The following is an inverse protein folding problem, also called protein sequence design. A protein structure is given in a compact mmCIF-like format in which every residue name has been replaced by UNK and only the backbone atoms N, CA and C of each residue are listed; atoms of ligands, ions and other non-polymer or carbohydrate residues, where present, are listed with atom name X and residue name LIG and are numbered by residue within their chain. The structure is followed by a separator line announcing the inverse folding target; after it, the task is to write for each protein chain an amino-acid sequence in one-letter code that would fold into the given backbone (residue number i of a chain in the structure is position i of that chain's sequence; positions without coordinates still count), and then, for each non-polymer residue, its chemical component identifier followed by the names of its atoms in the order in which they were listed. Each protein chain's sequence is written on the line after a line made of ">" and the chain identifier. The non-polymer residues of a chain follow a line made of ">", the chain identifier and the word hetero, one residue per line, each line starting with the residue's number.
data_IF_830218718419
#
_entry.id   IF_830218718419
#
_cell.length_a   1.000
_cell.length_b   1.000
_cell.length_c   1.000
_cell.angle_alpha   90.00
_cell.angle_beta   90.00
_cell.angle_gamma   90.00
#
_symmetry.space_group_name_H-M   'P 1'
#
loop_
_entity.id
_entity.type
_entity.pdbx_description
1 polymer ?
#
# COMPACT_ATOMS: atom_id res chain seq x y z
N UNK A 1 26.23 -39.62 11.84
CA UNK A 1 25.66 -41.05 11.73
C UNK A 1 26.61 -41.78 10.59
N UNK A 2 27.73 -42.49 10.88
CA UNK A 2 28.32 -43.33 10.20
C UNK A 2 28.09 -44.30 9.49
N UNK A 3 27.79 -44.52 8.20
CA UNK A 3 27.41 -45.44 7.54
C UNK A 3 28.80 -46.87 7.75
N UNK A 4 28.26 -47.90 7.69
CA UNK A 4 29.20 -48.87 7.78
C UNK A 4 30.19 -49.36 7.38
N UNK A 5 31.11 -49.77 8.28
CA UNK A 5 32.84 -50.19 7.53
C UNK A 5 32.47 -51.40 7.47
N UNK A 6 31.24 -52.04 7.48
CA UNK A 6 31.51 -53.68 7.43
C UNK A 6 31.49 -54.00 5.75
N UNK A 7 31.13 -52.97 4.70
CA UNK A 7 31.49 -53.15 3.22
C UNK A 7 32.73 -53.48 2.44
N UNK A 8 33.54 -51.98 3.05
CA UNK A 8 34.90 -52.33 2.74
C UNK A 8 35.71 -53.40 3.07
N UNK A 9 35.63 -53.83 4.31
CA UNK A 9 36.23 -55.33 4.91
C UNK A 9 36.38 -56.04 3.78
N UNK A 10 34.81 -56.23 2.86
CA UNK A 10 34.26 -57.67 2.48
C UNK A 10 35.11 -57.08 0.83
N UNK A 11 35.08 -55.51 0.66
CA UNK A 11 36.02 -55.44 -0.76
C UNK A 11 37.15 -55.63 -0.61
N UNK A 12 38.05 -55.54 0.34
CA UNK A 12 39.41 -55.93 0.61
C UNK A 12 39.90 -57.30 0.64
N UNK A 13 38.96 -57.79 1.06
CA UNK A 13 38.54 -59.58 1.18
C UNK A 13 38.82 -60.17 -0.36
N UNK A 14 37.54 -59.68 -1.20
CA UNK A 14 37.84 -59.93 -2.61
C UNK A 14 38.71 -59.64 -3.41
N UNK A 15 39.15 -58.49 -3.34
CA UNK A 15 40.67 -58.23 -3.86
C UNK A 15 41.74 -58.65 -3.65
N UNK A 16 42.03 -59.23 -1.63
CA UNK A 16 42.88 -60.17 -1.51
C UNK A 16 42.81 -61.34 -2.57
N UNK A 17 41.48 -62.30 -2.07
CA UNK A 17 41.48 -63.40 -2.76
C UNK A 17 41.39 -63.15 -4.64
N UNK A 18 40.76 -62.43 -4.71
CA UNK A 18 41.60 -62.06 -6.45
C UNK A 18 42.95 -62.06 -6.75
N UNK A 19 43.64 -61.05 -5.75
CA UNK A 19 44.92 -61.55 -5.88
C UNK A 19 46.15 -62.56 -5.59
N UNK A 20 45.64 -63.33 -5.09
CA UNK A 20 46.04 -64.87 -4.59
C UNK A 20 45.68 -65.51 -5.50
N UNK A 21 44.41 -66.00 -6.24
CA UNK A 21 44.37 -66.91 -7.26
C UNK A 21 44.95 -66.43 -8.66
N UNK A 22 45.10 -64.65 -8.50
CA UNK A 22 45.47 -64.42 -9.82
C UNK A 22 47.20 -64.67 -9.88
N UNK A 23 47.56 -64.62 -8.65
CA UNK A 23 49.31 -64.91 -8.50
C UNK A 23 49.40 -66.50 -8.91
N UNK A 24 48.69 -67.16 -8.45
CA UNK A 24 48.56 -69.14 -8.49
C UNK A 24 48.55 -69.18 -10.10
N UNK A 25 47.27 -68.53 -10.97
CA UNK A 25 46.87 -68.63 -12.00
C UNK A 25 48.28 -68.67 -12.53
N UNK A 26 49.23 -67.48 -12.81
CA UNK A 26 50.24 -67.12 -13.29
C UNK A 26 51.26 -67.94 -13.41
N UNK A 27 51.16 -68.44 -11.79
CA UNK A 27 52.62 -69.32 -11.15
C UNK A 27 52.32 -70.40 -12.46
N UNK A 28 51.32 -70.86 -12.29
CA UNK A 28 50.41 -72.15 -13.07
C UNK A 28 51.34 -72.35 -14.89
N UNK A 29 51.20 -71.35 -15.70
CA UNK A 29 51.29 -70.70 -16.30
C UNK A 29 52.85 -70.67 -16.76
N UNK A 30 53.37 -70.25 -15.78
CA UNK A 30 55.05 -69.49 -15.77
C UNK A 30 55.91 -71.12 -15.80
N UNK A 31 54.87 -71.61 -14.89
CA UNK A 31 55.68 -73.44 -14.88
C UNK A 31 55.78 -73.82 -16.10
N UNK A 32 54.15 -73.68 -17.03
CA UNK A 32 54.18 -74.92 -18.51
C UNK A 32 55.42 -74.14 -19.50
N UNK A 33 56.40 -72.96 -19.31
CA UNK A 33 57.20 -72.32 -20.08
C UNK A 33 58.84 -72.84 -20.37
N UNK A 34 59.00 -73.43 -19.09
CA UNK A 34 60.19 -73.91 -18.36
C UNK A 34 60.38 -75.40 -18.71
N UNK A 35 59.12 -76.03 -18.95
CA UNK A 35 59.56 -77.27 -19.35
C UNK A 35 58.51 -78.31 -20.61
N UNK A 36 59.56 -78.84 -21.27
CA UNK A 36 59.87 -79.48 -22.39
C UNK A 36 58.15 -80.06 -22.22
N UNK A 37 57.41 -80.38 -23.25
CA UNK A 37 55.84 -80.38 -23.43
C UNK A 37 55.51 -81.64 -23.87
N UNK A 38 54.20 -82.34 -23.82
CA UNK A 38 53.01 -81.50 -23.32
C UNK A 38 52.32 -82.28 -22.53
N UNK A 39 52.09 -82.04 -21.50
CA UNK A 39 50.59 -82.43 -20.75
C UNK A 39 50.17 -80.97 -20.37
N UNK A 40 49.76 -80.46 -21.53
CA UNK A 40 48.27 -79.68 -21.59
C UNK A 40 47.21 -80.04 -21.25
N UNK A 41 47.11 -81.14 -21.03
CA UNK A 41 45.92 -81.77 -19.52
C UNK A 41 46.00 -81.60 -18.34
N UNK A 42 47.23 -81.55 -17.86
CA UNK A 42 47.80 -81.03 -16.69
C UNK A 42 47.89 -79.83 -16.49
N UNK A 43 48.16 -78.77 -17.14
CA UNK A 43 48.45 -77.40 -16.94
C UNK A 43 46.89 -76.94 -17.05
N UNK A 44 45.95 -77.70 -18.08
CA UNK A 44 44.50 -77.05 -17.92
C UNK A 44 43.90 -77.85 -16.65
N UNK A 45 44.45 -78.89 -16.31
CA UNK A 45 43.37 -79.68 -15.15
C UNK A 45 43.66 -78.91 -13.72
N UNK A 46 45.04 -78.30 -13.70
CA UNK A 46 45.73 -77.43 -12.59
C UNK A 46 44.81 -75.98 -12.71
N UNK A 47 44.66 -75.42 -13.72
CA UNK A 47 44.53 -73.84 -14.13
C UNK A 47 43.11 -73.68 -14.22
N UNK A 48 42.13 -74.79 -14.74
CA UNK A 48 40.71 -74.38 -14.68
C UNK A 48 40.18 -74.44 -13.87
N UNK A 49 40.33 -74.78 -12.47
CA UNK A 49 39.71 -74.53 -11.07
C UNK A 49 39.74 -72.86 -10.97
N UNK A 50 41.12 -72.68 -10.63
CA UNK A 50 41.69 -71.38 -10.13
C UNK A 50 40.79 -70.06 -11.35
N UNK A 51 40.68 -70.26 -12.84
CA UNK A 51 39.83 -69.71 -13.43
C UNK A 51 38.44 -69.82 -13.50
N UNK A 52 37.68 -71.06 -13.09
CA UNK A 52 36.74 -70.63 -12.04
C UNK A 52 36.14 -70.10 -10.98
N UNK A 53 37.41 -69.92 -10.12
CA UNK A 53 37.28 -69.48 -8.88
C UNK A 53 37.52 -67.75 -9.48
N UNK A 54 38.05 -67.41 -10.36
CA UNK A 54 38.37 -65.75 -10.44
C UNK A 54 36.96 -65.53 -11.26
N UNK A 55 36.53 -66.12 -11.99
CA UNK A 55 34.91 -65.89 -12.64
C UNK A 55 34.43 -66.14 -11.36
N UNK A 56 34.11 -66.83 -10.32
CA UNK A 56 33.20 -66.77 -9.18
C UNK A 56 33.93 -65.42 -8.38
N UNK A 57 34.77 -65.15 -7.93
CA UNK A 57 34.77 -63.91 -7.67
C UNK A 57 34.27 -62.72 -8.30
N UNK A 58 34.80 -62.39 -9.77
CA UNK A 58 34.65 -61.49 -10.95
C UNK A 58 32.80 -60.99 -10.30
N UNK A 59 31.90 -62.30 -10.32
CA UNK A 59 30.76 -62.27 -9.97
C UNK A 59 29.98 -61.54 -8.78
N UNK A 60 30.77 -61.88 -7.72
CA UNK A 60 30.94 -61.37 -6.08
C UNK A 60 31.38 -60.10 -6.26
N UNK A 61 31.64 -59.57 -7.23
CA UNK A 61 32.79 -58.09 -7.11
C UNK A 61 31.34 -57.22 -8.00
N UNK A 62 31.26 -57.85 -8.80
CA UNK A 62 30.21 -57.28 -9.94
C UNK A 62 28.28 -57.09 -9.04
N UNK A 63 28.46 -58.08 -8.27
CA UNK A 63 27.12 -57.89 -7.35
C UNK A 63 27.34 -57.36 -6.16
N UNK A 64 28.20 -56.78 -5.45
CA UNK A 64 28.56 -56.08 -4.29
C UNK A 64 28.51 -54.61 -5.42
N UNK A 65 29.07 -54.10 -6.47
CA UNK A 65 28.81 -53.02 -6.97
C UNK A 65 27.31 -52.33 -7.38
N UNK A 66 26.84 -53.75 -7.75
CA UNK A 66 25.39 -53.37 -8.35
C UNK A 66 24.62 -53.18 -6.75
N UNK A 67 24.58 -53.70 -5.43
CA UNK A 67 24.30 -53.67 -4.12
C UNK A 67 24.30 -52.28 -3.65
N UNK A 68 25.85 -51.48 -3.84
CA UNK A 68 26.74 -50.44 -3.28
C UNK A 68 25.82 -49.11 -4.16
N UNK A 69 25.54 -49.37 -5.68
CA UNK A 69 24.59 -48.26 -6.53
C UNK A 69 23.51 -48.42 -6.33
N UNK A 70 22.66 -49.48 -6.04
CA UNK A 70 21.03 -49.34 -5.77
C UNK A 70 21.30 -48.69 -4.15
N UNK A 71 21.73 -49.20 -3.25
CA UNK A 71 21.26 -48.52 -1.87
C UNK A 71 22.13 -47.03 -2.00
N UNK A 72 22.98 -46.45 -2.61
CA UNK A 72 22.85 -45.41 -2.69
C UNK A 72 21.69 -44.50 -3.85
N UNK A 73 21.26 -45.24 -4.83
CA UNK A 73 20.19 -44.89 -5.46
C UNK A 73 18.97 -44.67 -4.26
N UNK A 74 18.55 -45.41 -3.23
CA UNK A 74 17.58 -45.35 -2.36
C UNK A 74 17.89 -44.51 -1.76
N UNK A 75 19.29 -43.99 -1.18
CA UNK A 75 19.14 -43.15 0.00
C UNK A 75 19.48 -41.72 -0.90
N UNK A 76 19.24 -41.86 -2.20
CA UNK A 76 19.29 -40.38 -3.06
C UNK A 76 17.77 -40.17 -2.90
N UNK A 77 16.83 -41.34 -3.46
CA UNK A 77 15.43 -40.96 -3.51
C UNK A 77 14.90 -40.65 -2.52
N UNK A 78 15.42 -41.21 -1.51
CA UNK A 78 14.89 -40.51 -0.04
C UNK A 78 15.17 -39.23 0.77
N UNK A 79 16.31 -38.54 -0.08
CA UNK A 79 16.75 -37.25 0.18
C UNK A 79 16.34 -36.36 -1.16
N UNK A 80 16.11 -36.83 -1.72
CA UNK A 80 15.15 -35.78 -3.05
C UNK A 80 13.66 -35.39 -2.61
N UNK A 81 13.17 -36.97 -1.98
CA UNK A 81 11.28 -36.33 -1.47
C UNK A 81 11.56 -35.63 0.15
N UNK A 82 13.01 -36.14 0.61
CA UNK A 82 12.98 -35.22 1.93
C UNK A 82 13.12 -33.50 1.63
N UNK A 83 13.77 -33.30 0.12
CA UNK A 83 13.81 -31.59 0.03
C UNK A 83 13.40 -31.32 -1.27
N UNK A 84 12.00 -31.83 -1.39
CA UNK A 84 11.08 -31.45 -2.03
C UNK A 84 10.27 -30.93 -0.73
N UNK A 85 9.58 -31.86 0.32
CA UNK A 85 8.93 -31.71 1.36
C UNK A 85 9.67 -30.14 1.90
N UNK A 86 10.75 -30.40 2.05
CA UNK A 86 11.77 -28.94 2.45
C UNK A 86 11.29 -27.70 1.98
N UNK A 87 10.84 -27.96 0.49
CA UNK A 87 11.27 -26.78 -0.36
C UNK A 87 9.59 -26.34 -0.34
N UNK A 88 8.50 -26.69 0.03
CA UNK A 88 7.35 -27.06 0.36
C UNK A 88 7.19 -26.32 1.57
N UNK A 89 7.49 -26.61 2.35
CA UNK A 89 7.28 -25.78 4.20
C UNK A 89 7.72 -24.49 3.85
N UNK A 90 9.04 -24.29 3.30
CA UNK A 90 9.63 -23.10 2.79
C UNK A 90 8.70 -21.97 2.21
N UNK A 91 8.43 -22.59 1.24
CA UNK A 91 7.06 -21.82 0.45
C UNK A 91 6.09 -20.90 1.06
N UNK A 92 5.63 -22.34 2.32
CA UNK A 92 4.07 -22.16 2.97
C UNK A 92 4.89 -20.81 3.82
N UNK A 93 6.02 -21.12 4.62
CA UNK A 93 6.72 -20.17 5.34
C UNK A 93 6.74 -18.29 5.09
N UNK A 94 7.30 -18.79 3.72
CA UNK A 94 7.71 -17.76 3.17
C UNK A 94 6.00 -16.68 2.60
N UNK A 95 4.89 -17.56 2.24
CA UNK A 95 3.73 -17.10 1.67
C UNK A 95 3.14 -16.54 3.40
N UNK A 96 2.94 -17.45 4.46
CA UNK A 96 2.31 -16.79 5.73
C UNK A 96 3.10 -15.94 6.21
N UNK A 97 4.76 -15.60 6.18
CA UNK A 97 5.40 -14.10 6.55
C UNK A 97 4.79 -13.09 6.07
N UNK A 98 4.76 -13.01 4.15
CA UNK A 98 3.91 -12.58 3.11
C UNK A 98 2.79 -11.60 3.92
N UNK A 99 1.80 -12.84 4.31
CA UNK A 99 0.23 -12.34 4.48
C UNK A 99 0.31 -11.76 6.02
N UNK A 100 0.96 -12.01 7.33
CA UNK A 100 1.44 -11.52 8.16
C UNK A 100 2.11 -10.08 7.98
N UNK A 101 2.74 -9.69 7.18
CA UNK A 101 3.61 -8.46 6.33
C UNK A 101 2.39 -7.14 6.42
N UNK A 102 1.61 -7.75 5.31
CA UNK A 102 0.51 -7.23 5.06
C UNK A 102 -0.88 -6.99 5.29
N UNK A 103 -0.91 -8.14 6.49
CA UNK A 103 -1.71 -7.92 7.70
C UNK A 103 -1.11 -6.70 8.83
N UNK A 104 -0.17 -6.41 8.76
CA UNK A 104 0.57 -5.72 9.58
C UNK A 104 0.55 -4.35 8.68
N UNK A 105 0.66 -4.15 7.93
CA UNK A 105 1.39 -3.24 6.94
C UNK A 105 -0.44 -2.23 6.30
N UNK A 106 -1.30 -2.89 7.51
CA UNK A 106 -2.96 -2.00 7.23
C UNK A 106 -2.74 -1.20 8.32
N UNK A 107 -2.91 -0.05 7.24
CA UNK A 107 -3.23 1.44 7.39
C UNK A 107 -4.72 1.44 7.75
N UNK A 108 -5.81 1.97 8.77
CA UNK A 108 -6.65 2.00 8.77
C UNK A 108 -6.55 3.65 8.65
N UNK A 109 -7.75 3.97 7.71
CA UNK A 109 -8.68 5.35 7.72
C UNK A 109 -8.12 6.15 8.83
N UNK A 110 -8.61 5.44 9.82
CA UNK A 110 -8.44 6.49 11.25
C UNK A 110 -7.18 6.93 12.23
N UNK A 111 -6.42 6.24 11.79
CA UNK A 111 -4.91 5.77 11.85
C UNK A 111 -4.38 7.61 11.54
N UNK A 112 -5.49 8.14 10.51
CA UNK A 112 -4.87 9.49 9.81
C UNK A 112 -4.90 10.62 10.77
N UNK A 113 -6.60 10.24 11.31
CA UNK A 113 -7.62 11.23 11.38
C UNK A 113 -7.12 12.35 12.91
N UNK A 114 -6.87 13.70 12.06
CA UNK A 114 -7.17 14.73 13.90
C UNK A 114 -8.00 14.07 14.25
N UNK A 115 -7.79 14.00 15.46
CA UNK A 115 -8.72 13.83 17.02
C UNK A 115 -8.70 15.34 18.09
N UNK A 116 -9.83 14.92 18.50
CA UNK A 116 -9.69 16.12 19.70
C UNK A 116 -8.86 15.74 20.91
N UNK A 117 -8.10 16.73 21.23
CA UNK A 117 -7.46 16.17 22.86
C UNK A 117 -7.50 15.59 23.58
N UNK A 118 -6.77 14.61 24.46
CA UNK A 118 -7.46 14.39 25.88
C UNK A 118 -8.40 14.47 26.64
N UNK A 119 -8.25 16.12 26.91
CA UNK A 119 -8.64 16.97 28.04
C UNK A 119 -9.54 17.68 27.57
N UNK A 120 -9.91 17.22 26.52
CA UNK A 120 -10.89 18.50 25.81
C UNK A 120 -12.44 17.32 25.38
N UNK A 121 -11.98 16.19 25.14
CA UNK A 121 -12.94 15.03 24.97
C UNK A 121 -13.22 14.48 27.09
N UNK A 122 -12.23 14.63 27.76
CA UNK A 122 -13.03 14.25 29.34
C UNK A 122 -14.05 15.52 29.52
N UNK A 123 -13.85 16.71 29.52
CA UNK A 123 -13.98 17.57 30.02
C UNK A 123 -15.65 17.33 28.97
N UNK A 124 -15.97 17.46 27.57
CA UNK A 124 -16.77 16.96 27.21
C UNK A 124 -17.80 16.36 26.82
N UNK A 125 -17.32 15.18 26.69
CA UNK A 125 -17.85 13.89 26.34
C UNK A 125 -18.93 13.41 27.38
N UNK A 126 -19.79 12.81 26.81
CA UNK A 126 -21.63 12.30 27.74
C UNK A 126 -20.37 11.34 28.92
N UNK A 127 -21.14 11.18 29.84
CA UNK A 127 -20.38 10.27 30.82
C UNK A 127 -20.69 9.01 30.91
N UNK A 128 -21.75 7.89 29.65
CA UNK A 128 -21.71 6.85 29.38
C UNK A 128 -20.08 6.64 28.58
N UNK A 129 -19.62 8.02 27.61
CA UNK A 129 -18.41 7.41 27.49
C UNK A 129 -17.12 7.45 28.00
N UNK A 130 -17.45 7.80 29.45
CA UNK A 130 -16.12 8.01 30.31
C UNK A 130 -16.61 6.81 31.04
N UNK A 131 -16.73 5.84 31.00
CA UNK A 131 -16.74 4.82 32.22
C UNK A 131 -15.51 4.14 32.24
N UNK A 132 -15.35 4.07 33.66
CA UNK A 132 -13.88 3.83 34.29
C UNK A 132 -12.98 2.12 33.44
N UNK A 133 -14.46 1.48 32.78
CA UNK A 133 -14.04 0.27 32.28
C UNK A 133 -13.75 0.76 30.59
N UNK A 134 -14.13 1.52 29.77
CA UNK A 134 -13.58 2.55 28.63
C UNK A 134 -12.45 3.24 28.71
N UNK A 135 -12.39 3.89 29.91
CA UNK A 135 -11.16 4.50 30.36
C UNK A 135 -10.13 3.37 30.43
N UNK A 136 -10.18 2.35 30.90
CA UNK A 136 -8.88 1.43 31.02
C UNK A 136 -8.80 0.84 29.54
N UNK A 137 -9.49 0.00 28.88
CA UNK A 137 -9.30 -0.39 27.44
C UNK A 137 -9.00 0.53 26.45
N UNK A 138 -7.92 0.46 25.73
CA UNK A 138 -7.60 2.12 24.76
C UNK A 138 -8.26 1.74 23.41
N UNK A 139 -8.38 0.28 23.11
CA UNK A 139 -9.41 0.16 21.93
C UNK A 139 -10.95 0.52 21.84
N UNK A 140 -11.17 0.60 23.73
CA UNK A 140 -12.71 0.94 23.79
C UNK A 140 -12.93 2.26 23.89
N UNK A 141 -11.82 3.02 24.23
CA UNK A 141 -11.60 4.45 24.42
C UNK A 141 -11.09 5.06 23.14
N UNK A 142 -10.79 4.61 22.13
CA UNK A 142 -10.79 5.23 20.67
C UNK A 142 -11.89 4.98 19.89
N UNK A 143 -12.62 4.49 20.24
CA UNK A 143 -13.99 4.11 19.61
C UNK A 143 -14.85 4.96 20.54
N UNK A 144 -15.09 5.15 21.80
CA UNK A 144 -15.65 6.54 22.17
C UNK A 144 -15.23 7.47 21.92
N UNK A 145 -13.93 7.96 21.45
CA UNK A 145 -13.53 9.19 20.89
C UNK A 145 -13.61 9.27 19.38
N UNK A 146 -13.67 8.50 19.02
CA UNK A 146 -14.73 8.76 17.71
C UNK A 146 -15.99 8.83 17.20
N UNK A 147 -16.64 8.03 17.95
CA UNK A 147 -18.19 8.75 18.16
C UNK A 147 -18.25 10.01 18.92
N UNK A 148 -17.55 10.42 19.55
CA UNK A 148 -17.75 11.58 20.32
C UNK A 148 -17.58 13.05 18.71
N UNK A 149 -16.38 12.54 18.22
CA UNK A 149 -16.02 13.18 17.29
C UNK A 149 -17.00 13.38 16.27
N UNK A 150 -17.84 12.63 15.73
CA UNK A 150 -18.03 12.40 14.93
C UNK A 150 -20.05 12.79 15.51
N UNK A 151 -20.44 12.62 16.35
CA UNK A 151 -21.22 13.50 16.84
C UNK A 151 -20.70 15.39 16.72
N UNK A 152 -19.60 15.67 17.09
CA UNK A 152 -19.49 17.11 17.18
C UNK A 152 -19.47 17.61 15.59
N UNK A 153 -18.94 16.60 14.79
CA UNK A 153 -19.01 16.94 13.32
C UNK A 153 -19.94 17.03 12.97
N UNK A 154 -20.97 16.31 12.97
CA UNK A 154 -22.52 16.43 12.85
C UNK A 154 -23.32 17.80 13.32
N UNK A 155 -23.20 18.10 14.81
CA UNK A 155 -23.31 19.40 15.28
C UNK A 155 -22.81 20.54 14.98
N UNK A 156 -21.44 20.68 14.27
CA UNK A 156 -20.71 21.79 13.48
C UNK A 156 -21.54 21.89 12.01
N UNK A 157 -21.44 20.98 11.59
CA UNK A 157 -21.98 21.07 10.08
C UNK A 157 -23.88 21.26 9.98
N UNK A 158 -24.01 20.77 11.16
CA UNK A 158 -25.65 21.54 11.08
C UNK A 158 -25.79 23.10 11.64
N UNK A 159 -24.83 23.01 12.31
CA UNK A 159 -24.62 24.64 12.73
C UNK A 159 -24.25 25.61 11.79
N UNK A 160 -23.32 25.62 10.86
CA UNK A 160 -22.78 25.37 9.84
C UNK A 160 -23.86 25.71 8.65
N UNK A 161 -24.61 25.24 8.35
CA UNK A 161 -25.89 25.01 7.05
C UNK A 161 -26.75 25.96 8.27
N UNK A 162 -27.32 25.97 9.08
CA UNK A 162 -28.24 27.09 9.83
C UNK A 162 -27.40 28.14 9.79
N UNK A 163 -26.40 28.37 9.85
CA UNK A 163 -25.90 29.91 9.76
C UNK A 163 -25.61 30.52 8.19
N UNK A 164 -25.66 29.08 7.42
CA UNK A 164 -25.34 29.99 6.28
C UNK A 164 -26.62 29.85 5.33
N UNK A 165 -27.98 29.75 5.53
CA UNK A 165 -29.27 29.83 5.09
C UNK A 165 -29.13 31.14 5.99
N UNK A 166 -29.26 31.35 7.28
CA UNK A 166 -29.41 32.78 7.85
C UNK A 166 -29.00 34.01 6.89
N UNK A 167 -27.60 33.39 6.55
CA UNK A 167 -26.63 35.00 6.38
C UNK A 167 -27.39 34.85 4.35
N UNK A 168 -27.47 33.86 3.76
CA UNK A 168 -28.44 34.08 2.63
C UNK A 168 -30.03 34.64 2.98
N UNK A 169 -30.38 34.24 4.06
CA UNK A 169 -32.26 35.39 4.16
C UNK A 169 -31.21 36.88 4.09
N UNK A 170 -30.57 37.04 5.34
CA UNK A 170 -30.20 38.45 5.39
C UNK A 170 -29.49 39.28 3.88
N UNK A 171 -29.20 38.46 3.09
CA UNK A 171 -28.29 38.70 2.46
C UNK A 171 -29.48 39.09 1.32
N UNK A 172 -30.08 38.14 0.90
CA UNK A 172 -31.65 38.79 0.54
C UNK A 172 -32.50 40.26 0.39
N UNK A 173 -32.45 40.08 1.69
CA UNK A 173 -33.59 41.02 2.12
C UNK A 173 -33.15 42.28 2.40
N UNK A 174 -31.39 42.49 2.78
CA UNK A 174 -30.58 43.74 2.47
C UNK A 174 -30.14 43.96 0.85
N UNK A 175 -30.54 42.73 -0.19
CA UNK A 175 -31.13 43.57 -1.53
C UNK A 175 -31.76 44.06 -2.02
N UNK A 176 -32.97 43.64 -0.87
CA UNK A 176 -34.24 44.34 -1.77
C UNK A 176 -34.90 45.58 -0.76
N UNK A 177 -34.32 45.38 0.43
CA UNK A 177 -34.20 46.84 0.97
C UNK A 177 -33.54 48.03 0.24
N UNK A 178 -32.16 47.45 -0.58
CA UNK A 178 -31.67 48.39 -1.14
C UNK A 178 -31.82 48.65 -2.73
N UNK A 179 -32.88 47.88 -3.28
CA UNK A 179 -33.77 47.86 -4.35
C UNK A 179 -34.80 48.86 -4.16
N UNK A 180 -35.27 49.05 -2.83
CA UNK A 180 -36.42 49.79 -2.34
C UNK A 180 -35.95 51.37 -2.18
N UNK A 181 -34.74 51.25 -1.54
CA UNK A 181 -33.74 52.79 -1.06
C UNK A 181 -33.65 53.16 -2.58
N UNK A 182 -33.38 52.80 -3.61
CA UNK A 182 -33.01 53.33 -4.87
C UNK A 182 -34.20 53.70 -5.62
N UNK A 183 -35.20 53.20 -5.35
CA UNK A 183 -36.60 53.23 -5.55
C UNK A 183 -37.39 54.77 -5.53
N UNK A 184 -37.18 54.58 -3.96
CA UNK A 184 -37.50 55.89 -3.29
C UNK A 184 -36.96 57.08 -3.59
N UNK A 185 -35.19 56.53 -3.76
CA UNK A 185 -34.48 58.21 -4.06
C UNK A 185 -34.82 58.18 -5.82
N UNK A 186 -35.00 57.27 -6.52
CA UNK A 186 -35.71 58.34 -7.67
C UNK A 186 -37.35 58.77 -7.74
N UNK A 187 -37.88 58.26 -6.77
CA UNK A 187 -39.10 59.14 -6.92
C UNK A 187 -38.83 60.13 -5.78
N UNK A 188 -38.21 60.58 -4.79
CA UNK A 188 -38.08 61.90 -4.60
C UNK A 188 -36.76 62.22 -5.82
N UNK A 189 -36.51 62.08 -6.65
CA UNK A 189 -35.41 62.98 -7.17
C UNK A 189 -36.49 63.52 -8.65
N UNK A 190 -37.70 62.80 -8.73
CA UNK A 190 -38.90 63.10 -9.76
C UNK A 190 -39.71 64.35 -9.08
N UNK A 191 -40.00 63.96 -7.47
CA UNK A 191 -40.41 65.31 -6.82
C UNK A 191 -40.06 66.41 -6.59
N UNK A 192 -38.48 66.55 -6.76
CA UNK A 192 -37.70 67.63 -6.30
C UNK A 192 -37.80 68.05 -7.78
N UNK A 193 -37.62 67.22 -8.77
CA UNK A 193 -37.90 67.99 -10.22
C UNK A 193 -38.80 69.05 -10.69
N UNK A 194 -39.83 67.82 -10.05
CA UNK A 194 -41.39 68.24 -10.46
C UNK A 194 -41.64 69.71 -9.09
N UNK A 195 -40.99 69.38 -7.87
CA UNK A 195 -41.16 71.12 -7.22
C UNK A 195 -40.69 71.79 -7.93
N UNK A 196 -39.37 71.88 -8.31
CA UNK A 196 -38.33 72.59 -8.61
C UNK A 196 -39.07 73.45 -9.83
N UNK A 197 -39.91 73.05 -10.92
CA UNK A 197 -40.47 73.20 -11.95
C UNK A 197 -41.94 74.19 -11.33
N UNK A 198 -42.72 73.75 -10.32
CA UNK A 198 -43.68 74.37 -9.58
C UNK A 198 -42.87 75.62 -9.38
N UNK A 199 -42.24 75.57 -8.07
CA UNK A 199 -41.04 76.58 -7.39
C UNK A 199 -40.41 77.78 -8.64
N UNK A 200 -40.27 77.30 -10.06
CA UNK A 200 -39.85 78.20 -11.10
C UNK A 200 -41.17 78.81 -11.41
N UNK A 201 -42.09 78.25 -11.65
CA UNK A 201 -43.28 78.81 -11.83
C UNK A 201 -43.71 80.14 -10.98
N UNK A 202 -43.65 79.77 -9.45
CA UNK A 202 -44.20 80.46 -8.44
C UNK A 202 -43.17 82.32 -8.62
N UNK A 203 -41.67 82.04 -8.78
CA UNK A 203 -40.78 82.72 -9.41
C UNK A 203 -41.23 83.61 -10.30
N UNK A 204 -41.30 82.66 -11.64
CA UNK A 204 -41.94 83.46 -12.64
C UNK A 204 -42.93 84.50 -12.86
N UNK A 205 -44.06 84.09 -12.09
CA UNK A 205 -45.09 84.65 -12.05
C UNK A 205 -45.10 85.69 -10.63
N UNK A 206 -44.36 85.76 -10.09
CA UNK A 206 -43.91 86.96 -8.98
C UNK A 206 -42.96 87.82 -10.24
N UNK A 207 -41.83 87.43 -10.98
CA UNK A 207 -41.44 88.37 -12.30
C UNK A 207 -42.95 88.77 -12.83
N UNK A 208 -43.68 88.25 -12.73
CA UNK A 208 -44.60 88.66 -14.22
C UNK A 208 -45.45 89.92 -13.39
N UNK A 209 -45.70 89.75 -12.06
CA UNK A 209 -46.21 90.76 -11.57
C UNK A 209 -45.32 92.16 -11.37
N UNK A 210 -43.79 92.01 -11.59
CA UNK A 210 -42.83 93.29 -11.39
C UNK A 210 -43.01 93.35 -13.14
N UNK A 211 -43.87 93.59 -14.03
CA UNK A 211 -42.87 93.60 -15.53
C UNK A 211 -42.28 94.68 -15.74
N UNK A 212 -40.96 94.70 -16.24
CA UNK A 212 -40.45 95.19 -17.22
C UNK A 212 -38.66 94.67 -17.75
N UNK A 213 -38.55 95.07 -18.66
CA UNK A 213 -37.10 93.97 -19.50
C UNK A 213 -35.86 93.77 -19.43
N UNK A 214 -35.36 93.17 -20.02
CA UNK A 214 -33.85 92.66 -19.79
C UNK A 214 -32.67 93.54 -20.66
N UNK A 215 -31.61 92.75 -20.49
CA UNK A 215 -30.50 93.36 -20.83
C UNK A 215 -29.33 92.12 -21.06
N UNK A 216 -29.35 91.38 -21.73
CA UNK A 216 -27.55 91.59 -22.65
C UNK A 216 -26.73 90.27 -21.88
N UNK A 217 -26.19 89.01 -22.44
CA UNK A 217 -25.32 88.06 -22.98
C UNK A 217 -23.61 87.82 -22.38
N UNK A 218 -23.45 87.21 -21.87
CA UNK A 218 -22.24 87.10 -21.98
C UNK A 218 -21.69 85.55 -21.90
N UNK A 219 -20.79 84.99 -22.75
CA UNK A 219 -20.83 83.32 -23.12
C UNK A 219 -19.24 82.47 -22.65
N UNK A 220 -19.53 81.46 -22.20
CA UNK A 220 -18.28 80.36 -22.48
C UNK A 220 -17.54 81.26 -21.27
N UNK A 221 -16.56 80.33 -20.54
CA UNK A 221 -16.19 78.75 -21.10
C UNK A 221 -15.67 77.55 -20.16
N UNK A 222 -16.11 76.18 -20.45
CA UNK A 222 -15.47 74.89 -20.32
C UNK A 222 -14.51 74.17 -18.86
N UNK A 223 -15.49 73.14 -18.77
CA UNK A 223 -14.48 71.99 -18.37
C UNK A 223 -13.77 71.73 -17.17
N UNK A 224 -14.17 71.02 -16.01
CA UNK A 224 -13.34 70.36 -15.45
C UNK A 224 -13.93 68.98 -15.09
N UNK A 225 -13.81 67.69 -15.80
CA UNK A 225 -13.88 66.40 -14.98
C UNK A 225 -13.29 66.24 -14.11
N UNK A 226 -14.19 65.63 -13.21
CA UNK A 226 -13.37 64.88 -11.86
C UNK A 226 -13.73 63.83 -11.81
N UNK A 227 -13.02 62.88 -12.40
CA UNK A 227 -13.87 61.15 -12.26
C UNK A 227 -13.74 61.05 -10.70
N UNK A 228 -14.53 60.40 -10.13
CA UNK A 228 -14.82 59.63 -8.81
C UNK A 228 -14.73 58.23 -9.29
N UNK A 229 -13.80 57.49 -9.12
CA UNK A 229 -14.00 56.10 -9.61
C UNK A 229 -14.45 55.17 -8.11
N UNK A 230 -15.50 54.62 -8.85
CA UNK A 230 -16.31 53.33 -8.13
C UNK A 230 -15.29 52.29 -7.97
N UNK A 231 -14.67 52.09 -6.65
CA UNK A 231 -14.31 50.83 -6.47
C UNK A 231 -15.38 49.85 -6.20
N UNK A 232 -15.80 48.72 -7.65
CA UNK A 232 -16.32 47.73 -7.64
C UNK A 232 -15.24 47.00 -6.63
N UNK A 233 -15.78 46.38 -5.31
CA UNK A 233 -14.70 45.30 -4.70
C UNK A 233 -15.68 44.16 -4.83
N UNK A 234 -14.88 43.56 -6.39
CA UNK A 234 -15.00 42.01 -7.06
C UNK A 234 -14.75 40.85 -5.58
N UNK A 235 -15.64 40.73 -5.08
CA UNK A 235 -15.28 39.48 -3.71
C UNK A 235 -14.96 38.71 -4.37
N UNK A 236 -13.84 38.05 -4.53
CA UNK A 236 -13.43 36.48 -5.20
C UNK A 236 -13.81 35.77 -4.57
N UNK A 237 -14.56 34.32 -4.68
CA UNK A 237 -14.83 33.59 -4.61
C UNK A 237 -13.77 32.65 -4.37
N UNK A 238 -12.85 32.48 -3.58
CA UNK A 238 -12.02 31.24 -3.42
C UNK A 238 -12.60 30.22 -3.02
N UNK A 239 -12.75 29.56 -4.20
CA UNK A 239 -12.71 28.10 -3.81
C UNK A 239 -11.35 27.47 -3.81
N UNK A 240 -11.72 27.09 -2.29
CA UNK A 240 -10.54 26.21 -2.27
C UNK A 240 -10.80 24.70 -1.31
N UNK A 241 -11.24 24.00 -2.11
CA UNK A 241 -10.53 22.57 -1.46
C UNK A 241 -10.98 22.06 0.00
#
# INVERSE_FOLDING_TARGET
>A
MAVPTMQDDNDDAILYELSVVQKELLANLAASHVGVGPNAHAVLSSSMPLVAQLRALARRAHDEVRRGKQAVAEARAGLELASLELQNLQYEKRHLESEITTCRDFRSIYDTIELTDMDDFCARADEADRTADILADAHKLQLARLRFELQERKRLEAEKQALHSRRAAMQAENRERKKRLEGLEADLKDMLARSSLVTRRFVDDKKQDTGLQPGHEEQQDKDTAAAGEEQDVEMQQTSDQ
#
